data_IF_234967963508
#
_entry.id   IF_234967963508
#
_cell.length_a   1.000
_cell.length_b   1.000
_cell.length_c   1.000
_cell.angle_alpha   90.00
_cell.angle_beta   90.00
_cell.angle_gamma   90.00
#
_symmetry.space_group_name_H-M   'P 1'
#
loop_
_entity.id
_entity.type
_entity.pdbx_description
1 polymer ?
#
# COMPACT_ATOMS: atom_id res chain seq x y z
N UNK A 1 11.03 2.55 -26.73
CA UNK A 1 10.95 1.53 -25.76
C UNK A 1 10.62 1.87 -24.23
N UNK A 2 9.20 1.94 -24.11
CA UNK A 2 8.34 1.87 -23.04
C UNK A 2 8.88 0.99 -21.92
N UNK A 3 9.23 1.36 -20.83
CA UNK A 3 9.02 0.77 -19.75
C UNK A 3 8.42 1.08 -19.09
N UNK A 4 7.11 0.25 -19.42
CA UNK A 4 5.76 0.18 -18.06
C UNK A 4 6.48 -0.44 -16.56
N UNK A 5 6.65 0.08 -15.84
CA UNK A 5 7.08 0.00 -14.39
C UNK A 5 5.74 -0.29 -13.77
N UNK A 6 6.02 -1.35 -13.74
CA UNK A 6 4.80 -2.16 -12.93
C UNK A 6 4.58 -1.53 -11.75
N UNK A 7 3.45 -1.19 -11.23
CA UNK A 7 2.90 -0.52 -9.72
C UNK A 7 3.70 -0.76 -8.64
N UNK A 8 4.30 -2.04 -8.85
CA UNK A 8 5.04 -2.23 -6.88
C UNK A 8 6.60 -1.89 -7.76
N UNK A 9 7.30 -2.05 -8.36
CA UNK A 9 8.66 -1.03 -8.68
C UNK A 9 8.38 0.39 -8.64
N UNK A 10 7.56 0.41 -9.05
CA UNK A 10 7.70 2.84 -8.25
C UNK A 10 7.41 2.94 -7.26
N UNK A 11 6.46 2.46 -6.79
CA UNK A 11 5.77 2.31 -5.01
C UNK A 11 6.79 2.21 -4.38
N UNK A 12 7.42 0.93 -4.42
CA UNK A 12 8.89 0.52 -3.62
C UNK A 12 10.13 1.65 -3.80
N UNK A 13 10.23 1.84 -5.36
CA UNK A 13 11.24 2.97 -5.41
C UNK A 13 11.14 4.23 -5.12
N UNK A 14 9.92 4.83 -4.95
CA UNK A 14 9.34 5.77 -4.40
C UNK A 14 10.08 6.06 -2.77
N UNK A 15 10.23 4.93 -1.92
CA UNK A 15 10.57 5.03 -0.48
C UNK A 15 11.81 4.50 -0.17
N UNK A 16 12.54 4.52 -1.33
CA UNK A 16 13.69 4.26 -1.49
C UNK A 16 14.62 5.80 -1.26
N UNK A 17 15.50 5.38 -0.14
CA UNK A 17 16.20 7.15 0.83
C UNK A 17 16.73 7.97 -0.49
N UNK A 18 17.04 7.41 -1.07
CA UNK A 18 17.85 8.93 -2.84
C UNK A 18 16.90 8.63 -3.88
N UNK A 19 15.49 8.10 -3.83
CA UNK A 19 14.72 8.13 -5.23
C UNK A 19 14.65 9.32 -5.47
N UNK A 20 13.57 10.49 -4.30
CA UNK A 20 13.34 11.66 -4.42
C UNK A 20 14.67 12.93 -4.34
N UNK A 21 15.60 12.71 -4.63
CA UNK A 21 16.87 13.67 -4.70
C UNK A 21 17.15 13.62 -6.45
N UNK A 22 16.55 12.81 -6.81
CA UNK A 22 16.24 12.61 -8.50
C UNK A 22 15.48 14.04 -9.11
N UNK A 23 14.92 14.36 -8.41
CA UNK A 23 13.32 15.30 -8.92
C UNK A 23 13.59 16.29 -7.90
N UNK A 24 14.05 16.95 -6.71
CA UNK A 24 14.18 17.63 -5.46
C UNK A 24 15.63 17.97 -5.40
N UNK A 25 15.88 19.36 -5.37
CA UNK A 25 17.34 19.58 -4.84
C UNK A 25 17.25 19.92 -2.97
N UNK A 26 15.88 20.69 -2.90
CA UNK A 26 15.60 20.82 -1.41
C UNK A 26 15.44 19.86 -0.35
N UNK A 27 16.44 19.50 0.46
CA UNK A 27 16.02 18.44 1.90
C UNK A 27 15.17 18.66 1.83
N UNK A 28 14.47 19.98 2.42
CA UNK A 28 13.18 20.01 3.49
C UNK A 28 12.03 19.57 2.97
N UNK A 29 11.91 19.92 0.95
CA UNK A 29 10.87 19.54 0.24
C UNK A 29 10.96 17.99 0.41
N UNK A 30 12.31 17.27 0.49
CA UNK A 30 12.70 15.97 0.48
C UNK A 30 11.73 15.41 1.08
N UNK A 31 12.20 16.12 2.65
CA UNK A 31 11.36 15.61 3.82
C UNK A 31 10.05 15.52 4.36
N UNK A 32 9.45 16.57 3.60
CA UNK A 32 8.06 16.51 3.40
C UNK A 32 7.16 15.84 2.57
N UNK A 33 7.91 15.54 1.95
CA UNK A 33 7.06 14.31 0.89
C UNK A 33 6.82 12.92 1.80
N UNK A 34 8.26 13.00 2.23
CA UNK A 34 8.65 11.75 2.60
C UNK A 34 7.93 11.77 3.70
N UNK A 35 7.09 12.51 4.73
CA UNK A 35 6.46 12.14 5.86
C UNK A 35 5.02 11.67 5.45
N UNK A 36 4.31 11.83 4.28
CA UNK A 36 3.43 11.70 3.78
C UNK A 36 3.59 10.37 3.24
N UNK A 37 4.17 9.40 3.28
CA UNK A 37 4.46 8.12 2.74
C UNK A 37 4.26 7.26 3.75
N UNK A 38 3.28 6.63 3.83
CA UNK A 38 3.42 5.13 4.24
C UNK A 38 4.52 4.09 3.85
N UNK A 39 4.52 3.18 5.64
CA UNK A 39 5.69 2.57 5.18
C UNK A 39 5.40 1.42 3.82
N UNK A 40 6.60 1.24 3.07
CA UNK A 40 6.43 -0.04 2.36
C UNK A 40 7.64 -0.80 2.46
N UNK A 41 7.03 -2.63 2.23
CA UNK A 41 8.14 -3.12 2.67
C UNK A 41 8.29 -4.07 1.78
N UNK A 42 9.24 -4.24 0.92
CA UNK A 42 8.86 -5.90 0.35
C UNK A 42 9.46 -6.83 1.23
N UNK A 43 8.45 -8.45 0.53
CA UNK A 43 8.68 -9.38 1.41
C UNK A 43 8.79 -10.65 0.46
N UNK A 44 10.02 -9.95 -0.16
CA UNK A 44 10.48 -10.91 -1.10
C UNK A 44 11.76 -12.03 -0.23
N UNK A 45 12.24 -12.87 -0.82
CA UNK A 45 13.17 -14.32 -0.02
C UNK A 45 14.85 -13.89 0.11
N UNK A 46 14.65 -12.78 0.97
CA UNK A 46 16.01 -11.79 1.16
C UNK A 46 15.88 -11.58 3.10
N UNK A 47 17.30 -10.71 3.51
CA UNK A 47 17.14 -10.53 4.79
C UNK A 47 16.31 -9.36 5.23
N UNK A 48 15.70 -8.39 4.17
CA UNK A 48 15.17 -7.54 4.28
C UNK A 48 13.55 -7.83 4.67
N UNK A 49 12.99 -8.69 3.70
CA UNK A 49 11.64 -9.40 3.36
C UNK A 49 11.42 -10.19 4.41
N UNK A 50 12.35 -11.28 5.00
CA UNK A 50 12.13 -11.70 6.47
C UNK A 50 11.99 -11.00 7.28
N UNK A 51 12.33 -10.00 7.59
CA UNK A 51 12.34 -9.03 8.74
C UNK A 51 10.67 -8.71 8.16
N UNK A 52 10.40 -8.03 6.84
CA UNK A 52 9.17 -7.33 7.33
C UNK A 52 7.85 -8.55 7.58
N UNK A 53 8.39 -9.80 7.20
CA UNK A 53 7.62 -11.27 7.42
C UNK A 53 7.32 -10.77 8.80
N UNK A 54 8.44 -11.32 9.60
CA UNK A 54 8.52 -10.98 11.07
C UNK A 54 7.40 -10.19 11.35
N UNK A 55 7.76 -8.93 11.59
CA UNK A 55 6.71 -7.73 12.00
C UNK A 55 5.01 -8.08 11.40
N UNK A 56 4.87 -8.73 10.28
CA UNK A 56 3.54 -9.17 9.65
C UNK A 56 2.83 -10.43 10.48
N UNK A 57 4.10 -11.17 10.97
CA UNK A 57 3.34 -12.22 11.79
C UNK A 57 3.15 -11.80 13.41
N UNK A 58 3.59 -10.86 13.78
CA UNK A 58 4.20 -10.65 15.17
C UNK A 58 2.76 -9.23 15.40
N UNK A 59 2.64 -8.53 14.50
CA UNK A 59 1.58 -7.84 14.63
C UNK A 59 0.62 -7.73 12.99
N UNK A 60 -0.12 -8.40 12.77
CA UNK A 60 -1.16 -8.38 11.78
C UNK A 60 -1.79 -7.23 11.13
N UNK A 61 -2.49 -6.75 12.72
CA UNK A 61 -3.17 -5.40 12.26
C UNK A 61 -2.78 -4.66 12.17
N UNK A 62 -1.40 -4.37 11.61
CA UNK A 62 -0.80 -3.10 11.49
C UNK A 62 -0.62 -2.86 10.11
N UNK A 63 -0.79 -4.02 9.31
CA UNK A 63 -0.28 -3.90 7.87
C UNK A 63 -1.54 -4.05 7.00
N UNK A 64 -1.17 -4.08 5.98
CA UNK A 64 -1.73 -4.77 4.68
C UNK A 64 -0.90 -5.40 3.60
N UNK A 65 -0.88 -6.45 3.40
CA UNK A 65 -0.08 -7.24 2.40
C UNK A 65 -0.90 -7.02 0.89
N UNK A 66 -0.30 -6.43 -0.06
CA UNK A 66 -0.77 -5.82 -1.28
C UNK A 66 -0.39 -6.86 -2.48
N UNK A 67 -1.15 -7.30 -3.27
CA UNK A 67 -0.24 -8.38 -4.65
C UNK A 67 -0.26 -7.49 -5.56
N UNK A 68 0.38 -7.55 -6.49
CA UNK A 68 0.92 -6.84 -7.64
C UNK A 68 -0.26 -6.91 -8.99
N UNK A 69 -1.52 -6.99 -8.21
CA UNK A 69 -2.08 -7.13 -9.21
C UNK A 69 -3.40 -5.56 -9.35
N UNK A 70 -3.39 -4.90 -10.48
CA UNK A 70 -4.43 -4.13 -10.58
C UNK A 70 -5.75 -4.68 -9.95
N UNK A 71 -6.55 -3.41 -9.32
CA UNK A 71 -7.57 -3.27 -8.17
C UNK A 71 -7.66 -3.65 -6.99
N UNK A 72 -8.84 -3.32 -5.97
CA UNK A 72 -8.87 -3.12 -4.95
C UNK A 72 -8.95 -4.40 -3.70
N UNK A 73 -9.65 -5.46 -4.94
CA UNK A 73 -10.65 -6.94 -3.92
C UNK A 73 -9.32 -7.59 -3.81
N UNK A 74 -7.82 -7.47 -3.48
CA UNK A 74 -7.59 -8.76 -3.57
C UNK A 74 -6.21 -8.65 -2.63
N UNK A 75 -6.19 -7.10 -1.65
CA UNK A 75 -5.47 -7.42 -0.70
C UNK A 75 -5.84 -7.79 0.71
N UNK A 76 -5.15 -8.52 1.45
CA UNK A 76 -4.94 -9.34 2.90
C UNK A 76 -4.49 -8.41 3.64
N UNK A 77 -5.65 -8.59 4.91
CA UNK A 77 -5.33 -7.91 6.25
C UNK A 77 -5.88 -9.19 7.14
N UNK A 78 -5.08 -7.88 8.14
CA UNK A 78 -5.25 -8.49 9.56
C UNK A 78 -4.77 -10.09 9.95
N UNK A 79 -5.78 -11.11 10.42
CA UNK A 79 -5.22 -12.67 10.49
C UNK A 79 -4.82 -12.86 9.90
N UNK A 80 -5.70 -12.61 8.45
CA UNK A 80 -5.25 -13.51 7.10
C UNK A 80 -4.01 -13.16 6.66
N UNK A 81 -3.40 -11.95 7.02
CA UNK A 81 -1.93 -12.10 6.59
C UNK A 81 -1.01 -12.93 7.03
N UNK A 82 -0.93 -13.78 8.44
CA UNK A 82 0.16 -15.16 9.00
C UNK A 82 -0.91 -15.94 8.20
N UNK A 83 -1.95 -16.21 8.30
CA UNK A 83 -2.35 -17.69 7.74
C UNK A 83 -2.40 -17.78 5.66
N UNK A 84 -2.16 -16.58 5.03
CA UNK A 84 -1.52 -16.71 3.85
C UNK A 84 -0.05 -17.09 3.64
N UNK A 85 0.91 -16.14 4.60
CA UNK A 85 2.27 -16.21 4.73
C UNK A 85 2.73 -17.24 5.18
N UNK A 86 2.44 -17.80 5.58
CA UNK A 86 2.50 -19.55 6.01
C UNK A 86 2.35 -20.59 5.21
N UNK A 87 1.23 -20.58 4.20
CA UNK A 87 1.03 -21.60 3.16
C UNK A 87 1.19 -21.40 2.17
N UNK A 88 2.38 -20.44 1.96
CA UNK A 88 2.88 -19.66 0.63
C UNK A 88 4.05 -21.00 0.54
N UNK A 89 3.73 -21.81 -0.16
CA UNK A 89 4.86 -22.93 -0.83
C UNK A 89 5.81 -22.77 -1.18
N UNK A 90 6.28 -21.55 -2.33
CA UNK A 90 7.16 -20.94 -2.96
C UNK A 90 7.70 -20.03 -2.05
N UNK A 91 8.97 -19.74 -1.30
CA UNK A 91 9.17 -18.07 -1.10
C UNK A 91 9.45 -17.29 -2.23
N UNK A 92 9.43 -17.50 -3.65
CA UNK A 92 9.56 -16.67 -4.25
C UNK A 92 8.22 -16.25 -5.04
N UNK A 93 6.89 -16.96 -4.20
CA UNK A 93 5.88 -16.20 -4.86
C UNK A 93 5.19 -15.02 -3.40
N UNK A 94 6.48 -14.66 -2.79
CA UNK A 94 6.18 -13.40 -2.08
C UNK A 94 6.56 -12.36 -2.77
N UNK A 95 7.46 -12.71 -3.76
CA UNK A 95 7.86 -11.33 -4.91
C UNK A 95 6.53 -10.83 -5.57
N UNK A 96 5.60 -11.53 -5.58
CA UNK A 96 3.97 -10.98 -6.23
C UNK A 96 3.64 -9.69 -4.80
N UNK A 97 4.12 -9.76 -3.71
CA UNK A 97 3.21 -8.97 -2.71
C UNK A 97 4.46 -7.94 -2.55
N UNK A 98 3.82 -6.48 -1.60
CA UNK A 98 4.35 -5.79 -0.84
C UNK A 98 3.64 -5.37 0.44
N UNK A 99 4.32 -5.37 1.33
CA UNK A 99 3.84 -5.03 2.86
C UNK A 99 3.46 -3.51 2.97
N UNK A 100 2.71 -3.37 3.53
CA UNK A 100 2.18 -1.87 3.47
C UNK A 100 1.78 -1.35 4.90
N UNK A 101 2.30 -0.66 5.77
CA UNK A 101 1.70 -0.07 6.66
C UNK A 101 0.13 0.16 6.86
N UNK A 102 -0.95 -0.45 7.68
CA UNK A 102 -2.30 0.36 7.51
C UNK A 102 -2.50 1.42 7.83
N UNK A 103 -3.19 2.31 7.10
CA UNK A 103 -3.62 3.68 7.53
C UNK A 103 -5.07 3.28 7.99
N UNK A 104 -5.23 4.14 8.99
CA UNK A 104 -6.34 4.33 9.77
C UNK A 104 -6.97 5.22 9.73
N UNK A 105 -8.05 5.78 8.80
CA UNK A 105 -8.62 7.23 7.92
C UNK A 105 -9.58 7.52 9.57
N UNK A 106 -9.55 8.83 9.53
CA UNK A 106 -10.57 8.97 10.38
C UNK A 106 -12.64 8.52 9.99
N UNK A 107 -13.08 8.02 11.07
CA UNK A 107 -14.20 7.35 10.24
C UNK A 107 -15.77 8.72 10.60
N UNK A 108 -15.86 9.10 9.91
CA UNK A 108 -17.15 9.84 9.65
C UNK A 108 -18.71 9.01 9.63
N UNK A 109 -20.08 9.64 10.06
CA UNK A 109 -20.77 8.97 9.73
C UNK A 109 -21.60 9.70 8.68
N UNK A 110 -22.01 9.49 7.66
CA UNK A 110 -22.85 10.01 6.49
C UNK A 110 -23.81 8.78 5.87
N UNK A 111 -24.90 9.62 4.83
CA UNK A 111 -25.63 8.87 4.29
C UNK A 111 -25.18 8.10 3.02
N UNK A 112 -25.40 6.95 2.54
CA UNK A 112 -24.80 6.32 1.32
C UNK A 112 -26.57 6.39 0.69
N UNK A 113 -26.23 6.12 -0.83
CA UNK A 113 -27.05 6.01 -1.32
C UNK A 113 -26.79 4.82 -2.51
N UNK A 114 -26.99 3.36 -2.18
CA UNK A 114 -26.98 2.04 -3.27
C UNK A 114 -27.63 2.34 -4.40
N UNK A 115 -27.21 1.65 -5.15
CA UNK A 115 -27.85 0.81 -6.38
C UNK A 115 -29.51 0.01 -6.01
N UNK A 116 -30.63 -0.08 -6.18
CA UNK A 116 -31.73 -0.78 -5.74
C UNK A 116 -32.07 -1.26 -4.59
N UNK A 117 -31.39 0.36 -3.98
CA UNK A 117 -32.25 1.02 -2.61
C UNK A 117 -33.13 2.14 -3.01
N UNK A 118 -34.02 2.56 -2.07
CA UNK A 118 -34.81 3.19 -2.74
C UNK A 118 -35.10 4.45 -1.10
N UNK A 119 -33.98 4.22 -0.28
CA UNK A 119 -33.76 4.98 0.88
C UNK A 119 -31.94 4.81 1.54
N UNK A 120 -31.36 6.40 1.41
CA UNK A 120 -30.20 6.31 2.12
C UNK A 120 -30.01 5.93 3.08
N UNK A 121 -29.21 4.89 3.42
CA UNK A 121 -29.04 4.49 4.65
C UNK A 121 -27.65 4.94 5.57
N UNK A 122 -27.86 5.58 6.67
CA UNK A 122 -26.96 6.27 7.47
C UNK A 122 -25.78 5.04 8.09
N UNK A 123 -24.19 5.09 7.81
CA UNK A 123 -23.56 4.25 7.67
C UNK A 123 -22.30 4.79 8.38
N UNK A 124 -21.22 4.36 8.74
CA UNK A 124 -20.11 4.58 9.31
C UNK A 124 -19.18 4.97 7.47
N UNK A 125 -18.81 5.69 7.58
CA UNK A 125 -17.53 6.01 6.04
C UNK A 125 -16.05 6.54 6.40
N UNK A 126 -15.42 6.31 5.74
CA UNK A 126 -14.26 7.10 5.40
C UNK A 126 -13.94 7.82 4.12
N UNK A 127 -13.59 8.93 4.30
CA UNK A 127 -12.98 9.69 2.82
C UNK A 127 -11.84 9.25 2.25
N UNK A 128 -11.84 9.06 0.77
CA UNK A 128 -10.26 9.17 0.07
C UNK A 128 -10.09 10.28 -0.56
N UNK A 129 -9.31 11.15 -0.95
CA UNK A 129 -8.92 12.05 -1.80
C UNK A 129 -7.83 11.62 -2.57
N UNK A 130 -8.26 11.59 -3.89
CA UNK A 130 -7.63 11.75 -4.80
C UNK A 130 -6.97 13.09 -5.73
N UNK A 131 -5.94 12.97 -5.79
CA UNK A 131 -4.95 14.45 -6.73
C UNK A 131 -4.50 13.60 -7.58
N UNK A 132 -4.67 13.94 -8.97
CA UNK A 132 -4.37 13.75 -10.53
C UNK A 132 -3.84 15.01 -11.08
N UNK A 133 -2.35 14.71 -11.47
CA UNK A 133 -1.75 15.80 -11.98
C UNK A 133 -1.50 15.07 -13.62
N UNK A 134 -0.73 15.86 -14.67
CA UNK A 134 -0.58 15.51 -15.82
C UNK A 134 0.26 17.24 -16.41
N UNK A 135 1.37 16.58 -17.25
CA UNK A 135 1.95 17.52 -17.97
C UNK A 135 2.05 17.17 -19.37
N UNK A 136 1.79 18.36 -20.24
CA UNK A 136 2.39 18.49 -21.38
C UNK A 136 3.20 19.00 -21.89
N UNK A 137 4.12 18.31 -22.76
CA UNK A 137 5.32 18.65 -23.40
C UNK A 137 5.33 19.31 -24.62
#
# INVERSE_FOLDING_TARGET
MNKHYSGKASKHSLNQSNFLNRYFDDKNKIEQVRGIFTGLSSVDNDEQGNKAVAKAMANPERYVLKPQREGGGNNIYGQDIPHFLSNIADANERNAYILMDRINPPITTNYVVRPGKSEAEMVKVVSELGIFGYVIG
#
